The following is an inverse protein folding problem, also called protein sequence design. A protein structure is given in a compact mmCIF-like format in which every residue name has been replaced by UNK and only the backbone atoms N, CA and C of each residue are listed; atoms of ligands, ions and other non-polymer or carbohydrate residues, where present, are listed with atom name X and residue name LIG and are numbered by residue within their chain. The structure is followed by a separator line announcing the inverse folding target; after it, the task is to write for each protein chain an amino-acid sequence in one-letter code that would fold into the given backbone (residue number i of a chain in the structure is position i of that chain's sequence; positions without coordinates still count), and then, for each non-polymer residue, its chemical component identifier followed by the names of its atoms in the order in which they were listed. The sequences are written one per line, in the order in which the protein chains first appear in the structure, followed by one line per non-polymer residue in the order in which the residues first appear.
data_IF_952099770729
#
_entry.id   IF_952099770729
#
_cell.length_a   1.000
_cell.length_b   1.000
_cell.length_c   1.000
_cell.angle_alpha   90.00
_cell.angle_beta   90.00
_cell.angle_gamma   90.00
#
_symmetry.space_group_name_H-M   'P 1'
#
loop_
_entity.id
_entity.type
_entity.pdbx_description
1 polymer ?
#
# COMPACT_ATOMS: atom_id res chain seq x y z
N UNK A 1 -81.65 -68.85 5.85
CA UNK A 1 -81.18 -70.17 6.64
C UNK A 1 -80.01 -70.40 6.45
N UNK A 2 -79.01 -70.37 7.32
CA UNK A 2 -78.25 -71.79 7.09
C UNK A 2 -76.60 -71.54 5.96
N UNK A 3 -75.87 -70.98 6.74
CA UNK A 3 -74.39 -71.77 6.64
C UNK A 3 -74.22 -72.44 5.73
N UNK A 4 -72.79 -72.70 4.72
CA UNK A 4 -71.88 -73.19 5.38
C UNK A 4 -70.39 -72.57 4.59
N UNK A 5 -69.14 -72.77 5.41
CA UNK A 5 -67.73 -72.46 4.95
C UNK A 5 -66.94 -73.15 3.63
N UNK A 6 -66.14 -72.38 3.39
CA UNK A 6 -64.66 -73.12 2.57
C UNK A 6 -63.31 -72.14 3.04
N UNK A 7 -62.64 -73.16 3.84
CA UNK A 7 -61.48 -72.50 4.75
C UNK A 7 -60.60 -73.27 3.65
N UNK A 8 -59.58 -72.55 2.95
CA UNK A 8 -58.07 -73.07 3.13
C UNK A 8 -57.20 -71.80 2.30
N UNK A 9 -55.91 -71.86 3.34
CA UNK A 9 -54.68 -71.46 3.11
C UNK A 9 -54.53 -70.16 2.44
N UNK A 10 -54.09 -69.12 3.50
CA UNK A 10 -53.08 -68.12 2.94
C UNK A 10 -51.59 -68.66 2.55
N UNK A 11 -51.04 -68.13 1.42
CA UNK A 11 -49.65 -67.96 1.37
C UNK A 11 -48.60 -67.32 1.48
N UNK A 12 -48.40 -66.96 2.96
CA UNK A 12 -47.28 -65.93 3.13
C UNK A 12 -45.98 -65.69 2.42
N UNK A 13 -46.22 -64.59 1.32
CA UNK A 13 -45.07 -63.57 0.55
C UNK A 13 -43.93 -63.25 1.98
N UNK A 14 -42.77 -63.41 1.84
CA UNK A 14 -41.81 -63.07 2.40
C UNK A 14 -41.38 -61.87 2.03
N UNK A 15 -40.99 -60.53 2.59
CA UNK A 15 -40.60 -59.14 1.83
C UNK A 15 -39.23 -59.80 1.49
N UNK A 16 -38.93 -59.25 0.28
CA UNK A 16 -37.78 -59.44 -0.06
C UNK A 16 -37.21 -57.95 -0.81
N UNK A 17 -36.09 -57.69 -0.30
CA UNK A 17 -34.77 -57.03 0.05
C UNK A 17 -35.89 -55.67 -1.20
N UNK A 18 -36.11 -54.66 -0.13
CA UNK A 18 -36.14 -53.23 -1.20
C UNK A 18 -34.66 -52.99 -1.06
N UNK A 19 -34.06 -53.03 -1.65
CA UNK A 19 -32.72 -51.78 -2.17
C UNK A 19 -33.48 -50.63 -2.57
N UNK A 20 -32.82 -49.68 -1.86
CA UNK A 20 -33.83 -48.20 -2.01
C UNK A 20 -33.06 -47.92 -3.29
N UNK A 21 -33.68 -47.23 -4.15
CA UNK A 21 -33.32 -46.45 -4.63
C UNK A 21 -32.73 -44.93 -4.51
N UNK A 22 -30.93 -45.17 -4.33
CA UNK A 22 -30.24 -44.20 -4.70
C UNK A 22 -30.56 -43.66 -6.10
N UNK A 23 -31.32 -42.72 -6.49
CA UNK A 23 -31.24 -42.03 -7.44
C UNK A 23 -30.01 -40.56 -7.12
N UNK A 24 -29.11 -40.68 -7.80
CA UNK A 24 -28.74 -39.54 -7.64
C UNK A 24 -29.12 -38.74 -7.00
N UNK A 25 -28.98 -37.27 -6.01
CA UNK A 25 -29.99 -35.91 -5.75
C UNK A 25 -30.03 -35.66 -7.29
N UNK A 26 -31.55 -34.85 -8.13
CA UNK A 26 -30.75 -33.84 -9.05
C UNK A 26 -30.07 -33.15 -8.40
N UNK A 27 -28.94 -33.12 -9.44
CA UNK A 27 -28.07 -31.57 -9.91
C UNK A 27 -27.98 -29.97 -10.13
N UNK A 28 -29.13 -29.67 -9.21
CA UNK A 28 -29.56 -28.40 -9.44
C UNK A 28 -28.37 -27.65 -9.96
N UNK A 29 -28.47 -27.33 -11.09
CA UNK A 29 -27.29 -26.75 -11.86
C UNK A 29 -27.50 -25.19 -12.07
N UNK A 30 -27.01 -23.59 -11.28
CA UNK A 30 -27.37 -22.59 -10.98
C UNK A 30 -26.52 -21.94 -12.16
N UNK A 31 -26.90 -21.02 -12.59
CA UNK A 31 -26.30 -19.86 -13.62
C UNK A 31 -25.28 -19.04 -12.95
N UNK A 32 -23.71 -18.83 -13.17
CA UNK A 32 -22.68 -19.05 -12.77
C UNK A 32 -22.98 -17.96 -11.67
N UNK A 33 -23.39 -16.26 -12.16
CA UNK A 33 -24.09 -14.85 -11.57
C UNK A 33 -24.77 -15.50 -10.27
N UNK A 34 -25.77 -16.33 -10.19
CA UNK A 34 -26.70 -16.95 -9.18
C UNK A 34 -26.05 -17.64 -7.83
N UNK A 35 -25.19 -18.40 -8.66
CA UNK A 35 -24.27 -19.32 -7.51
C UNK A 35 -22.99 -18.66 -6.56
N UNK A 36 -22.29 -17.72 -7.69
CA UNK A 36 -21.76 -16.22 -7.14
C UNK A 36 -22.33 -15.66 -5.70
N UNK A 37 -23.72 -15.39 -6.12
CA UNK A 37 -24.52 -14.17 -4.65
C UNK A 37 -24.67 -15.49 -3.69
N UNK A 38 -25.31 -16.68 -4.37
CA UNK A 38 -25.86 -17.70 -3.18
C UNK A 38 -24.54 -18.52 -2.49
N UNK A 39 -23.66 -18.78 -2.80
CA UNK A 39 -22.29 -19.41 -2.13
C UNK A 39 -20.86 -18.39 -3.27
N UNK A 40 -20.59 -17.74 -2.26
CA UNK A 40 -19.37 -16.67 -3.05
C UNK A 40 -17.93 -17.55 -2.52
N UNK A 41 -17.78 -18.13 -1.25
CA UNK A 41 -17.21 -18.75 -0.91
C UNK A 41 -16.88 -19.81 -1.58
N UNK A 42 -17.71 -20.93 -2.13
CA UNK A 42 -17.73 -22.23 -2.76
C UNK A 42 -17.68 -21.54 -4.77
N UNK A 43 -17.99 -20.95 -5.02
CA UNK A 43 -17.82 -20.62 -5.98
C UNK A 43 -16.35 -19.90 -6.76
N UNK A 44 -15.74 -19.10 -5.83
CA UNK A 44 -14.54 -18.72 -5.61
C UNK A 44 -13.06 -19.80 -5.98
N UNK A 45 -13.46 -21.24 -4.74
CA UNK A 45 -12.94 -22.15 -4.60
C UNK A 45 -13.13 -23.13 -5.83
N UNK A 46 -14.46 -23.05 -6.32
CA UNK A 46 -14.62 -24.31 -7.68
C UNK A 46 -13.44 -23.51 -8.54
N UNK A 47 -13.20 -22.22 -9.18
CA UNK A 47 -12.67 -21.39 -9.90
C UNK A 47 -10.97 -21.72 -9.82
N UNK A 48 -10.47 -21.80 -8.61
CA UNK A 48 -9.46 -21.90 -7.96
C UNK A 48 -8.93 -23.79 -7.72
N UNK A 49 -9.76 -24.40 -7.83
CA UNK A 49 -9.26 -25.85 -8.09
C UNK A 49 -10.27 -26.66 -8.69
N UNK A 50 -10.27 -27.09 -9.90
CA UNK A 50 -10.99 -27.03 -10.57
C UNK A 50 -11.05 -28.91 -10.55
N UNK A 51 -12.21 -29.52 -10.45
CA UNK A 51 -12.31 -30.92 -10.27
C UNK A 51 -11.90 -31.98 -10.77
N UNK A 52 -11.19 -31.29 -12.04
CA UNK A 52 -10.34 -32.20 -13.19
C UNK A 52 -9.19 -31.52 -13.36
N UNK A 53 -7.85 -32.62 -12.89
CA UNK A 53 -6.51 -31.31 -12.93
C UNK A 53 -6.29 -31.29 -14.52
N UNK A 54 -6.56 -32.34 -15.18
CA UNK A 54 -6.51 -32.05 -17.01
C UNK A 54 -7.10 -30.80 -17.79
N UNK A 55 -8.03 -31.06 -17.35
CA UNK A 55 -9.51 -29.92 -18.22
C UNK A 55 -8.96 -28.30 -17.98
N UNK A 56 -8.72 -28.17 -16.98
CA UNK A 56 -8.52 -26.26 -16.99
C UNK A 56 -7.30 -25.74 -15.89
N UNK A 57 -6.67 -24.79 -16.14
CA UNK A 57 -5.62 -24.47 -15.48
C UNK A 57 -6.36 -23.74 -14.01
N UNK A 58 -6.07 -23.82 -12.87
CA UNK A 58 -6.98 -22.87 -11.61
C UNK A 58 -6.85 -21.23 -12.20
N UNK A 59 -7.59 -20.66 -12.65
CA UNK A 59 -8.20 -19.24 -12.82
C UNK A 59 -8.77 -18.73 -12.00
N UNK A 60 -8.70 -17.29 -11.82
CA UNK A 60 -9.81 -16.61 -10.79
C UNK A 60 -11.12 -16.36 -11.68
N UNK A 61 -12.01 -15.96 -10.84
CA UNK A 61 -13.23 -15.74 -11.52
C UNK A 61 -13.12 -14.98 -12.75
N UNK A 62 -12.19 -13.86 -13.15
CA UNK A 62 -12.33 -12.94 -13.87
C UNK A 62 -11.35 -13.49 -15.12
N UNK A 63 -10.84 -14.81 -15.13
CA UNK A 63 -9.72 -15.47 -15.80
C UNK A 63 -8.32 -15.02 -15.59
N UNK A 64 -7.57 -14.78 -14.34
CA UNK A 64 -6.69 -14.04 -14.21
C UNK A 64 -5.65 -14.98 -13.63
N UNK A 65 -4.44 -15.18 -13.65
CA UNK A 65 -3.87 -16.48 -12.55
C UNK A 65 -3.66 -15.52 -11.07
N UNK A 66 -3.69 -16.39 -9.91
CA UNK A 66 -3.43 -16.04 -8.66
C UNK A 66 -2.36 -15.31 -8.58
N UNK A 67 -0.92 -14.78 -9.07
CA UNK A 67 0.11 -14.24 -8.76
C UNK A 67 0.00 -12.70 -10.24
N UNK A 68 -1.21 -12.71 -10.53
CA UNK A 68 -1.53 -11.58 -11.99
C UNK A 68 -2.17 -10.51 -11.42
N UNK A 69 -1.14 -9.28 -11.81
CA UNK A 69 -1.68 -7.89 -11.40
C UNK A 69 -2.68 -7.74 -12.64
N UNK A 70 -3.52 -6.35 -12.44
CA UNK A 70 -4.54 -5.83 -12.98
C UNK A 70 -3.14 -4.81 -14.51
N UNK A 71 -3.37 -4.77 -15.64
CA UNK A 71 -2.81 -4.00 -16.51
C UNK A 71 -2.90 -2.52 -16.10
N UNK A 72 -2.10 -1.51 -16.04
CA UNK A 72 -2.01 -0.43 -15.48
C UNK A 72 -1.93 0.75 -16.65
N UNK A 73 -2.36 2.05 -16.44
CA UNK A 73 -2.45 3.27 -17.62
C UNK A 73 -2.60 4.25 -16.64
N UNK A 74 -1.29 5.30 -16.94
CA UNK A 74 -1.29 6.82 -16.20
C UNK A 74 -1.33 7.48 -17.25
N UNK A 75 -1.88 8.55 -16.79
CA UNK A 75 -2.50 9.97 -17.66
C UNK A 75 -1.71 10.59 -16.53
N UNK A 76 -0.47 11.49 -16.95
CA UNK A 76 -0.62 13.09 -15.46
C UNK A 76 -0.93 14.12 -16.26
N UNK A 77 -1.56 15.19 -15.46
CA UNK A 77 -1.50 16.44 -16.02
C UNK A 77 -2.64 16.55 -16.75
N UNK A 78 -3.73 15.82 -16.40
CA UNK A 78 -4.99 15.59 -17.18
C UNK A 78 -5.95 16.74 -16.66
N UNK A 79 -5.95 17.26 -15.23
CA UNK A 79 -6.34 18.38 -14.68
C UNK A 79 -5.82 19.96 -15.11
N UNK A 80 -6.56 20.67 -15.62
CA UNK A 80 -5.93 22.09 -15.70
C UNK A 80 -5.71 23.02 -14.86
N UNK A 81 -6.55 23.21 -13.66
CA UNK A 81 -6.63 23.68 -12.73
C UNK A 81 -6.01 23.39 -11.20
N UNK A 82 -5.59 22.20 -11.22
CA UNK A 82 -4.16 21.78 -9.89
C UNK A 82 -2.95 21.99 -10.56
N UNK A 83 -2.17 22.32 -9.51
CA UNK A 83 -0.13 22.25 -9.36
C UNK A 83 0.11 21.13 -10.21
N UNK A 84 -0.79 20.11 -10.41
CA UNK A 84 -0.69 18.47 -11.03
C UNK A 84 -1.90 17.63 -10.81
N UNK A 85 -2.35 16.84 -11.78
CA UNK A 85 -2.81 15.60 -11.46
C UNK A 85 -2.31 14.41 -12.10
N UNK A 86 -3.49 13.23 -11.83
CA UNK A 86 -2.92 12.14 -12.62
C UNK A 86 -4.19 11.55 -12.25
N UNK A 87 -4.27 10.56 -13.40
CA UNK A 87 -5.31 9.63 -13.90
C UNK A 87 -5.03 8.37 -13.73
N UNK A 88 -5.16 7.32 -12.96
CA UNK A 88 -4.41 6.04 -12.76
C UNK A 88 -5.41 4.48 -12.93
N UNK A 89 -5.88 4.16 -14.09
CA UNK A 89 -6.41 3.00 -14.35
C UNK A 89 -5.90 1.46 -13.91
N UNK A 90 -6.31 0.43 -13.01
CA UNK A 90 -5.97 -0.46 -12.98
C UNK A 90 -6.88 -1.48 -13.16
N UNK A 91 -6.86 -1.66 -14.10
CA UNK A 91 -7.90 -2.79 -15.21
C UNK A 91 -9.38 -1.77 -14.72
N UNK A 92 -10.21 -2.16 -13.90
CA UNK A 92 -11.79 -1.28 -14.20
C UNK A 92 -11.62 -0.37 -13.23
N UNK A 93 -10.57 -0.40 -11.92
CA UNK A 93 -10.57 0.76 -10.89
C UNK A 93 -10.12 1.65 -11.65
N UNK A 94 -11.17 2.51 -11.41
CA UNK A 94 -9.91 3.93 -12.05
C UNK A 94 -10.11 5.26 -11.09
N UNK A 95 -9.01 5.58 -10.17
CA UNK A 95 -8.79 7.13 -9.30
C UNK A 95 -8.23 7.88 -10.49
N UNK A 96 -8.54 9.09 -9.58
CA UNK A 96 -8.14 10.64 -10.01
C UNK A 96 -7.35 11.24 -9.26
N UNK A 97 -6.42 12.07 -9.08
CA UNK A 97 -5.68 12.23 -7.60
C UNK A 97 -5.65 13.93 -8.86
N UNK A 98 -5.80 15.20 -7.64
CA UNK A 98 -4.97 16.02 -7.96
C UNK A 98 -4.18 16.98 -6.27
N UNK A 99 -3.45 17.43 -6.99
CA UNK A 99 -2.57 17.92 -6.26
C UNK A 99 -3.09 19.64 -5.95
N UNK A 100 -2.59 20.35 -4.96
CA UNK A 100 -3.19 21.66 -5.10
C UNK A 100 -2.08 22.28 -3.79
N UNK A 101 -0.91 23.26 -3.93
CA UNK A 101 -0.43 24.00 -3.51
C UNK A 101 -1.29 24.90 -2.60
N UNK A 102 -1.22 25.21 -0.74
CA UNK A 102 -2.09 26.51 -0.49
C UNK A 102 -0.47 26.97 0.32
N UNK A 103 -0.09 28.23 0.56
CA UNK A 103 0.90 28.72 1.35
C UNK A 103 -0.03 28.85 2.79
N UNK A 104 0.81 28.25 4.11
CA UNK A 104 1.02 28.14 5.22
C UNK A 104 2.07 29.10 5.60
N UNK A 105 1.39 30.17 6.36
CA UNK A 105 2.03 31.60 7.44
C UNK A 105 2.77 30.49 8.17
N UNK A 106 3.82 30.82 9.04
CA UNK A 106 4.39 30.51 9.89
C UNK A 106 4.30 30.91 11.18
N UNK A 107 3.12 32.16 11.66
CA UNK A 107 2.28 32.77 12.35
C UNK A 107 1.08 31.74 12.87
N UNK A 108 0.37 31.26 11.73
CA UNK A 108 -0.94 29.99 11.52
C UNK A 108 -0.37 28.75 12.40
N UNK A 109 0.99 28.01 11.80
CA UNK A 109 1.34 27.03 12.63
C UNK A 109 1.13 27.28 13.96
N UNK A 110 0.79 26.32 14.87
CA UNK A 110 0.52 26.51 16.62
C UNK A 110 2.21 25.73 16.63
N UNK A 111 2.55 25.20 16.03
CA UNK A 111 3.73 24.44 16.46
C UNK A 111 5.03 24.95 15.94
N UNK A 112 4.82 25.58 15.30
CA UNK A 112 5.96 26.25 15.01
C UNK A 112 6.78 27.37 16.28
N UNK A 113 5.91 27.90 16.74
CA UNK A 113 6.14 28.72 18.07
C UNK A 113 6.65 28.10 18.89
N UNK A 114 6.44 26.80 19.18
CA UNK A 114 7.32 25.70 19.97
C UNK A 114 8.45 25.20 19.75
N UNK A 115 8.60 24.76 18.44
CA UNK A 115 9.56 24.69 18.15
C UNK A 115 10.78 25.61 17.88
N UNK A 116 10.36 26.63 17.57
CA UNK A 116 11.06 27.86 17.00
C UNK A 116 11.75 28.21 18.85
N UNK A 117 11.51 27.72 19.84
CA UNK A 117 11.00 28.25 21.26
C UNK A 117 12.54 27.33 21.57
N UNK A 118 12.91 26.49 20.95
CA UNK A 118 13.91 25.21 21.60
C UNK A 118 14.91 25.21 20.51
N UNK A 119 15.57 26.12 19.39
CA UNK A 119 16.27 26.63 18.64
C UNK A 119 16.84 27.71 19.25
N UNK A 120 16.21 28.66 20.35
CA UNK A 120 17.07 29.65 20.73
C UNK A 120 18.06 29.48 21.58
N UNK A 121 18.11 28.56 22.20
CA UNK A 121 19.45 28.43 23.22
C UNK A 121 21.19 28.41 22.97
N UNK A 122 21.92 28.85 22.53
CA UNK A 122 22.75 28.66 22.11
C UNK A 122 24.28 27.52 22.61
N UNK A 123 23.69 27.73 23.73
CA UNK A 123 25.02 26.73 25.06
C UNK A 123 24.47 25.13 24.72
N UNK A 124 23.44 24.80 23.97
CA UNK A 124 23.45 23.28 23.82
C UNK A 124 24.09 22.62 22.83
N UNK A 125 24.20 23.57 21.61
CA UNK A 125 24.81 23.45 20.58
C UNK A 125 26.24 23.02 20.91
N UNK A 126 26.76 23.71 21.31
CA UNK A 126 28.13 23.59 22.32
C UNK A 126 28.64 22.24 23.21
N UNK A 127 27.21 22.32 24.07
CA UNK A 127 27.78 20.96 24.69
C UNK A 127 27.43 19.53 23.94
N UNK A 128 26.27 19.62 22.92
CA UNK A 128 26.39 18.49 21.92
C UNK A 128 27.46 18.31 21.08
N UNK A 129 27.75 19.53 20.26
CA UNK A 129 29.34 19.17 19.83
C UNK A 129 30.51 18.54 20.34
N UNK A 130 30.65 19.09 21.74
CA UNK A 130 31.75 18.50 22.70
C UNK A 130 31.83 16.84 22.68
N UNK A 131 30.82 16.68 23.07
CA UNK A 131 30.27 15.27 23.37
C UNK A 131 30.46 14.08 21.88
N UNK A 132 29.68 14.83 20.80
CA UNK A 132 29.96 14.43 19.27
C UNK A 132 31.72 14.10 19.07
N UNK A 133 32.38 15.04 19.15
CA UNK A 133 33.47 15.24 19.01
C UNK A 133 34.17 13.96 20.15
N UNK A 134 33.99 13.73 21.01
CA UNK A 134 34.66 12.90 22.18
C UNK A 134 34.32 11.52 21.75
N UNK A 135 33.14 11.08 21.36
CA UNK A 135 32.44 9.62 20.32
C UNK A 135 33.19 9.76 19.07
N UNK A 136 33.47 11.19 18.70
CA UNK A 136 34.30 10.77 17.21
C UNK A 136 35.44 10.70 17.61
N UNK A 137 36.13 11.07 17.99
CA UNK A 137 37.92 10.20 18.41
C UNK A 137 38.02 8.96 18.88
N UNK A 138 37.14 8.57 19.83
CA UNK A 138 36.91 7.31 20.06
C UNK A 138 36.44 6.48 19.14
N UNK A 139 35.77 6.40 18.60
CA UNK A 139 35.28 5.56 17.12
C UNK A 139 36.53 5.77 16.29
N UNK A 140 37.48 7.22 15.94
CA UNK A 140 38.56 6.95 15.06
C UNK A 140 39.99 6.10 15.86
N UNK A 141 40.31 6.33 16.97
CA UNK A 141 40.65 5.08 17.88
C UNK A 141 40.46 4.06 17.49
N UNK A 142 39.25 3.65 17.00
CA UNK A 142 38.74 1.88 16.89
C UNK A 142 39.01 1.72 15.33
N UNK A 143 38.56 2.92 14.82
CA UNK A 143 38.59 2.55 13.52
C UNK A 143 40.25 2.25 12.38
N UNK A 144 41.45 2.59 13.51
CA UNK A 144 42.97 2.09 12.71
C UNK A 144 42.98 0.63 12.22
N UNK A 145 42.21 -0.10 12.55
CA UNK A 145 42.11 -1.44 11.90
C UNK A 145 41.47 -2.19 11.29
N UNK A 146 40.63 -1.46 10.26
CA UNK A 146 40.35 -1.84 9.39
C UNK A 146 40.37 -0.76 8.28
N UNK A 147 40.83 -0.84 7.30
CA UNK A 147 40.95 0.06 5.92
C UNK A 147 40.06 -0.73 4.99
N UNK A 148 39.39 0.58 3.89
CA UNK A 148 39.18 0.21 2.88
C UNK A 148 37.36 -0.31 2.88
N UNK A 149 36.30 0.99 2.77
CA UNK A 149 34.89 0.84 2.21
C UNK A 149 34.96 2.59 1.88
N UNK A 150 34.36 2.73 1.01
CA UNK A 150 34.02 4.52 0.54
C UNK A 150 32.92 4.87 1.42
N UNK A 151 33.33 6.30 1.75
CA UNK A 151 32.20 6.64 2.86
C UNK A 151 31.03 7.38 1.29
N UNK A 152 29.62 6.67 2.03
CA UNK A 152 28.49 7.19 1.25
C UNK A 152 28.15 8.57 2.25
N UNK A 153 27.69 9.59 1.78
CA UNK A 153 27.02 10.80 2.32
C UNK A 153 26.12 10.64 3.30
N UNK A 154 25.96 10.10 4.30
CA UNK A 154 25.34 10.09 5.60
C UNK A 154 24.50 11.67 5.58
N UNK A 155 23.67 11.96 4.84
CA UNK A 155 22.62 13.18 5.14
C UNK A 155 22.03 13.01 6.39
N UNK A 156 22.74 14.18 7.31
CA UNK A 156 22.47 14.01 9.19
C UNK A 156 21.25 15.12 9.11
N UNK A 157 21.16 15.78 7.86
CA UNK A 157 19.47 16.86 7.82
C UNK A 157 18.67 16.35 7.50
N UNK A 158 18.39 14.60 7.04
CA UNK A 158 16.82 14.09 6.51
C UNK A 158 15.74 13.91 8.08
N UNK A 159 16.42 13.85 8.82
CA UNK A 159 15.50 13.44 10.22
C UNK A 159 14.82 14.92 10.49
N UNK A 160 15.43 15.88 10.58
CA UNK A 160 14.67 17.22 11.14
C UNK A 160 13.80 17.43 9.64
N UNK A 161 13.82 17.81 8.42
CA UNK A 161 13.34 17.72 7.47
C UNK A 161 11.75 16.87 7.61
N UNK A 162 12.06 15.88 8.21
CA UNK A 162 10.64 14.44 7.80
C UNK A 162 9.89 14.82 9.47
N UNK A 163 10.88 15.71 9.97
CA UNK A 163 9.95 15.79 11.56
C UNK A 163 8.78 16.66 10.98
N UNK A 164 9.35 17.79 10.62
CA UNK A 164 8.45 19.14 10.09
C UNK A 164 7.44 18.78 9.58
N UNK A 165 7.25 17.38 8.48
CA UNK A 165 6.04 17.77 7.29
C UNK A 165 4.92 16.77 8.24
N UNK A 166 5.49 16.07 9.36
CA UNK A 166 4.26 15.67 10.33
C UNK A 166 3.81 16.59 11.46
N UNK A 167 4.65 17.41 11.96
CA UNK A 167 4.46 18.46 13.17
C UNK A 167 3.74 19.27 12.70
N UNK A 168 3.87 20.37 11.15
CA UNK A 168 2.88 21.10 10.62
C UNK A 168 2.15 20.17 9.73
N UNK A 169 1.83 19.34 9.75
CA UNK A 169 0.85 18.38 8.53
C UNK A 169 0.61 19.07 7.56
N UNK A 170 1.87 19.15 6.33
CA UNK A 170 1.91 20.12 5.22
C UNK A 170 1.35 19.28 3.87
N UNK A 171 0.93 17.57 4.79
CA UNK A 171 0.32 16.79 3.21
C UNK A 171 -0.95 16.45 4.12
N UNK A 172 -1.84 16.64 2.56
CA UNK A 172 -3.05 16.83 3.72
C UNK A 172 -4.02 15.83 2.55
N UNK A 173 -3.94 14.61 2.13
CA UNK A 173 -4.68 13.52 1.40
C UNK A 173 -6.11 13.29 1.91
N UNK A 174 -6.81 13.52 1.02
CA UNK A 174 -8.17 13.19 1.12
C UNK A 174 -8.98 12.43 0.11
N UNK A 175 -9.73 11.00 0.07
CA UNK A 175 -10.10 10.22 -0.79
C UNK A 175 -11.21 10.39 -0.51
N UNK A 176 -12.28 10.51 -1.56
CA UNK A 176 -13.76 10.44 -1.75
C UNK A 176 -14.15 9.10 -2.35
N UNK A 177 -15.43 8.77 -2.13
CA UNK A 177 -15.80 7.73 -2.76
C UNK A 177 -17.12 8.09 -3.28
N UNK A 178 -17.47 9.21 -3.14
CA UNK A 178 -18.85 9.34 -3.20
C UNK A 178 -19.13 9.93 -4.64
N UNK A 179 -18.88 9.27 -5.55
CA UNK A 179 -18.97 9.08 -6.90
C UNK A 179 -20.04 8.66 -7.10
N UNK A 180 -20.60 8.04 -6.62
CA UNK A 180 -22.18 6.89 -7.10
C UNK A 180 -21.55 5.65 -7.38
N UNK A 181 -20.19 5.64 -7.57
CA UNK A 181 -20.09 4.24 -8.56
C UNK A 181 -20.39 3.22 -7.85
N UNK A 182 -20.54 2.78 -6.30
CA UNK A 182 -20.93 1.55 -5.76
C UNK A 182 -22.40 1.90 -4.93
N UNK A 183 -23.42 1.09 -5.31
CA UNK A 183 -24.57 1.25 -4.93
C UNK A 183 -24.49 1.49 -3.78
N UNK A 184 -23.82 1.09 -2.76
CA UNK A 184 -23.87 0.50 -1.26
C UNK A 184 -23.29 2.22 -1.17
N UNK A 185 -22.49 3.18 -1.78
CA UNK A 185 -22.51 4.64 -1.10
C UNK A 185 -22.55 5.87 -1.64
N UNK A 186 -23.94 6.06 -1.37
CA UNK A 186 -24.80 7.42 -1.62
C UNK A 186 -23.72 8.91 -1.72
N UNK A 187 -23.74 9.36 -2.62
CA UNK A 187 -22.89 10.81 -3.46
C UNK A 187 -23.20 11.58 -2.55
N UNK A 188 -24.19 12.04 -2.14
CA UNK A 188 -24.39 13.09 -1.23
C UNK A 188 -24.08 12.51 0.39
N UNK A 189 -23.76 11.02 0.95
CA UNK A 189 -23.86 11.33 2.42
C UNK A 189 -22.04 11.79 2.88
N UNK A 190 -21.95 11.82 4.66
CA UNK A 190 -20.78 11.80 5.14
C UNK A 190 -19.76 10.54 4.68
N UNK A 191 -18.25 11.07 4.84
CA UNK A 191 -17.15 10.10 4.45
C UNK A 191 -17.41 8.49 5.54
N UNK A 192 -17.41 7.80 4.45
CA UNK A 192 -18.03 6.55 5.33
C UNK A 192 -16.88 6.03 6.08
N UNK A 193 -16.76 4.86 6.95
CA UNK A 193 -15.68 4.13 7.32
C UNK A 193 -14.21 3.64 6.96
N UNK A 194 -14.75 3.45 5.35
CA UNK A 194 -13.73 3.06 4.24
C UNK A 194 -12.87 3.98 3.97
N UNK A 195 -13.49 5.04 3.33
CA UNK A 195 -12.92 6.03 2.66
C UNK A 195 -11.99 6.97 4.12
N UNK A 196 -12.66 7.02 5.22
CA UNK A 196 -11.84 7.57 6.38
C UNK A 196 -10.59 6.59 6.71
N UNK A 197 -10.63 5.70 6.48
CA UNK A 197 -9.67 4.56 6.68
C UNK A 197 -8.50 4.46 5.51
N UNK A 198 -8.81 4.69 4.69
CA UNK A 198 -8.05 4.82 3.78
C UNK A 198 -7.29 6.06 3.54
N UNK A 199 -7.79 7.05 3.35
CA UNK A 199 -7.10 8.72 3.79
C UNK A 199 -6.39 8.28 5.15
N UNK A 200 -6.52 7.48 6.03
CA UNK A 200 -5.71 7.70 7.32
C UNK A 200 -4.23 6.63 6.75
N UNK A 201 -4.49 5.60 6.38
CA UNK A 201 -3.85 4.67 5.84
C UNK A 201 -2.83 5.49 4.35
N UNK A 202 -3.40 6.50 3.44
CA UNK A 202 -2.84 7.49 2.56
C UNK A 202 -1.78 8.14 3.09
N UNK A 203 -2.29 8.77 4.39
CA UNK A 203 -1.58 10.19 5.23
C UNK A 203 -0.50 9.47 5.72
N UNK A 204 -0.70 8.19 6.20
CA UNK A 204 0.69 7.28 6.97
C UNK A 204 1.42 6.68 6.32
N UNK A 205 1.26 6.48 4.96
CA UNK A 205 2.01 5.91 4.20
C UNK A 205 2.83 7.27 3.61
N UNK A 206 2.47 8.07 3.46
CA UNK A 206 3.03 9.83 2.74
C UNK A 206 3.99 9.92 3.74
N UNK A 207 3.91 9.77 5.07
CA UNK A 207 4.77 9.97 6.53
C UNK A 207 5.88 8.93 6.37
N UNK A 208 5.87 7.92 5.93
CA UNK A 208 6.45 6.68 6.31
C UNK A 208 7.68 6.40 5.13
N UNK A 209 6.96 7.00 4.17
CA UNK A 209 7.85 6.97 2.30
C UNK A 209 9.03 7.81 2.55
N UNK A 210 8.32 8.85 3.21
CA UNK A 210 8.97 10.29 3.09
C UNK A 210 9.62 10.91 1.67
N UNK A 211 8.58 10.90 1.02
CA UNK A 211 8.25 10.96 -0.81
C UNK A 211 8.65 12.63 -0.62
N UNK A 212 8.32 13.43 0.22
CA UNK A 212 8.29 15.33 -0.22
C UNK A 212 9.38 15.54 0.52
N UNK A 213 10.09 16.61 0.68
CA UNK A 213 11.37 17.28 1.01
C UNK A 213 10.67 18.50 1.59
N UNK A 214 11.03 18.51 3.02
CA UNK A 214 10.62 20.23 3.73
C UNK A 214 11.30 20.88 3.13
N UNK A 215 12.26 20.95 2.60
CA UNK A 215 13.63 21.68 2.06
C UNK A 215 12.91 22.38 0.87
N UNK A 216 12.17 21.58 0.04
CA UNK A 216 11.24 22.25 -1.18
C UNK A 216 10.21 22.99 -1.02
N UNK A 217 9.35 22.48 0.38
CA UNK A 217 8.06 23.44 0.71
C UNK A 217 8.53 24.57 1.46
N UNK A 218 9.64 24.79 2.10
CA UNK A 218 10.12 25.97 2.84
C UNK A 218 9.81 27.16 1.84
N UNK A 219 9.14 28.45 2.19
CA UNK A 219 9.60 29.54 1.68
C UNK A 219 10.42 30.61 2.72
N UNK A 220 11.86 30.95 2.37
CA UNK A 220 12.73 31.65 2.77
C UNK A 220 12.41 33.11 2.31
N UNK A 221 12.60 34.15 3.54
CA UNK A 221 13.15 35.42 3.70
C UNK A 221 14.51 35.25 3.19
N UNK A 222 14.57 35.70 2.07
CA UNK A 222 16.04 36.30 1.75
C UNK A 222 16.28 37.71 2.07
N UNK A 223 16.96 38.48 3.09
CA UNK A 223 17.50 39.47 3.22
C UNK A 223 17.81 39.90 2.08
N UNK A 224 17.36 41.85 1.92
CA UNK A 224 17.78 42.32 1.14
C UNK A 224 19.64 42.36 1.36
N UNK A 225 20.50 42.69 -0.05
CA UNK A 225 21.83 42.20 0.11
C UNK A 225 22.57 43.41 0.14
N UNK A 226 22.94 44.29 1.49
CA UNK A 226 23.07 45.32 2.04
C UNK A 226 24.07 45.56 1.32
N UNK A 227 25.33 44.77 0.91
CA UNK A 227 26.62 44.69 0.34
C UNK A 227 26.75 46.08 -0.74
N UNK A 228 26.15 46.16 -1.14
CA UNK A 228 26.28 47.15 -2.57
C UNK A 228 26.08 48.94 -1.90
N UNK A 229 25.23 49.17 -1.02
CA UNK A 229 25.04 50.59 -0.51
C UNK A 229 26.14 50.95 0.53
N UNK A 230 26.70 49.95 1.16
CA UNK A 230 27.59 50.44 2.14
C UNK A 230 29.01 50.62 1.54
N UNK A 231 29.59 50.81 -0.06
CA UNK A 231 30.10 51.08 -0.66
C UNK A 231 30.65 52.03 -1.29
N UNK A 232 29.19 53.24 -1.84
CA UNK A 232 29.11 54.58 -1.72
C UNK A 232 29.87 55.83 -0.99
N UNK A 233 29.90 55.10 0.72
CA UNK A 233 29.73 56.38 1.55
C UNK A 233 30.91 55.97 2.51
N UNK A 234 32.08 55.07 1.98
CA UNK A 234 33.02 55.40 2.51
C UNK A 234 34.35 55.95 2.10
N UNK A 235 34.14 57.29 2.37
CA UNK A 235 34.99 58.37 2.16
C UNK A 235 35.39 58.95 4.07
N UNK A 236 35.84 58.76 4.26
CA UNK A 236 36.45 59.09 5.65
C UNK A 236 35.78 57.98 6.97
N UNK A 237 36.42 56.87 7.62
CA UNK A 237 37.01 56.99 8.86
C UNK A 237 37.68 55.33 8.98
N UNK A 238 38.54 55.32 9.28
CA UNK A 238 39.12 53.70 9.63
C UNK A 238 38.67 53.42 11.00
N UNK A 239 37.59 52.36 11.35
CA UNK A 239 37.44 51.52 13.04
C UNK A 239 37.42 49.90 12.32
N UNK A 240 37.94 49.12 12.63
CA UNK A 240 37.63 47.85 12.09
C UNK A 240 36.59 47.18 13.06
N UNK A 241 35.35 47.39 12.07
CA UNK A 241 34.27 46.96 12.22
C UNK A 241 33.90 45.44 12.26
N UNK A 242 33.89 45.01 13.59
CA UNK A 242 33.45 43.30 13.54
C UNK A 242 32.28 43.33 12.12
N UNK A 243 32.36 42.26 11.39
CA UNK A 243 31.51 41.70 10.59
C UNK A 243 30.10 41.70 11.37
N UNK A 244 28.97 42.42 10.77
CA UNK A 244 27.81 42.17 11.13
C UNK A 244 27.07 41.09 10.49
N UNK A 245 26.95 40.15 11.86
CA UNK A 245 26.39 38.57 11.07
C UNK A 245 25.79 38.79 10.05
N UNK A 246 25.68 38.30 8.92
CA UNK A 246 24.76 37.94 7.90
C UNK A 246 23.68 37.18 8.65
N UNK A 247 22.70 37.95 8.56
CA UNK A 247 21.06 37.58 8.60
C UNK A 247 21.00 36.12 8.19
N UNK A 248 21.06 35.35 9.04
CA UNK A 248 20.63 33.53 8.39
C UNK A 248 19.09 33.75 7.34
N UNK A 249 18.75 33.08 6.45
CA UNK A 249 17.77 33.09 6.04
C UNK A 249 16.69 32.82 6.56
N UNK A 250 15.47 33.34 7.09
CA UNK A 250 14.52 33.34 8.17
C UNK A 250 13.41 32.44 7.05
N UNK A 251 12.98 31.41 7.83
CA UNK A 251 11.52 30.66 6.84
C UNK A 251 10.60 31.52 7.21
N UNK A 252 9.63 31.78 6.70
CA UNK A 252 8.55 32.89 6.97
C UNK A 252 7.19 32.02 6.70
N UNK A 253 7.13 30.71 5.86
CA UNK A 253 5.53 30.37 5.45
C UNK A 253 6.52 28.95 4.68
N UNK A 254 5.15 27.92 4.62
CA UNK A 254 5.47 26.37 4.39
C UNK A 254 4.48 26.40 3.47
N UNK A 255 4.98 25.76 2.28
CA UNK A 255 3.73 25.27 1.33
C UNK A 255 2.97 24.03 1.68
N UNK A 256 1.84 23.97 1.56
CA UNK A 256 1.04 23.05 2.17
C UNK A 256 0.56 22.42 1.11
N UNK A 257 0.53 21.37 0.86
CA UNK A 257 -0.01 20.03 -0.17
C UNK A 257 -1.55 19.20 0.22
N UNK A 258 -2.34 20.05 -0.43
CA UNK A 258 -3.60 19.38 -0.58
C UNK A 258 -3.43 17.94 -1.49
N UNK A 259 -3.97 16.89 -1.41
CA UNK A 259 -3.92 15.68 -2.42
C UNK A 259 -5.23 15.42 -2.45
N UNK A 260 -5.99 15.77 -3.24
CA UNK A 260 -7.66 14.95 -3.08
C UNK A 260 -7.24 13.63 -4.20
N UNK A 261 -8.06 12.97 -3.97
CA UNK A 261 -8.63 11.54 -4.58
C UNK A 261 -9.70 11.38 -4.90
N UNK A 262 -10.15 10.91 -5.68
CA UNK A 262 -11.76 10.78 -6.81
C UNK A 262 -11.51 9.35 -7.28
N UNK A 263 -12.10 8.42 -6.46
CA UNK A 263 -12.81 7.12 -7.33
C UNK A 263 -13.50 7.10 -8.06
N UNK A 264 -13.48 7.14 -9.79
CA UNK A 264 -14.12 7.22 -10.54
C UNK A 264 -15.32 6.07 -10.88
N UNK A 265 -14.35 4.58 -10.50
CA UNK A 265 -15.08 3.37 -10.44
C UNK A 265 -14.33 2.72 -9.59
N UNK A 266 -15.09 1.99 -9.26
CA UNK A 266 -14.46 0.76 -7.78
C UNK A 266 -14.58 -0.98 -7.98
N UNK A 267 -13.67 -1.45 -8.74
CA UNK A 267 -13.93 -2.92 -9.27
C UNK A 267 -12.10 -3.51 -8.29
N UNK A 268 -12.45 -3.11 -6.70
CA UNK A 268 -11.59 -4.01 -6.11
C UNK A 268 -10.17 -2.73 -6.03
N UNK A 269 -8.89 -3.06 -5.01
CA UNK A 269 -7.85 -2.96 -4.86
C UNK A 269 -7.76 -1.28 -4.59
N UNK A 270 -8.55 -0.15 -3.92
CA UNK A 270 -8.91 0.84 -3.88
C UNK A 270 -7.44 1.92 -3.62
N UNK A 271 -6.78 0.76 -2.58
CA UNK A 271 -5.74 1.44 -2.00
C UNK A 271 -4.72 1.60 -2.61
N UNK A 272 -3.97 0.86 -3.47
CA UNK A 272 -3.15 1.02 -4.43
C UNK A 272 -3.09 1.28 -5.62
N UNK A 273 -4.44 1.53 -6.25
CA UNK A 273 -4.97 2.70 -7.29
C UNK A 273 -5.01 4.40 -6.63
N UNK A 274 -5.60 4.23 -5.57
CA UNK A 274 -5.29 5.69 -5.30
C UNK A 274 -3.50 6.13 -4.88
N UNK A 275 -3.25 5.37 -4.08
CA UNK A 275 -1.93 5.52 -4.00
C UNK A 275 -1.20 5.43 -4.96
N UNK A 276 -1.14 4.85 -6.22
CA UNK A 276 -0.99 5.23 -7.44
C UNK A 276 -0.75 6.51 -8.05
N UNK A 277 -1.87 7.28 -8.43
CA UNK A 277 -2.50 8.17 -8.90
C UNK A 277 -1.73 9.31 -7.65
N UNK A 278 -1.82 9.17 -6.73
CA UNK A 278 -1.23 9.86 -6.02
C UNK A 278 0.49 10.10 -5.96
N UNK A 279 1.29 8.65 -5.99
CA UNK A 279 2.83 9.01 -6.68
C UNK A 279 2.85 9.58 -8.12
N UNK A 280 2.05 9.32 -8.52
CA UNK A 280 2.06 9.98 -10.51
C UNK A 280 1.72 11.05 -10.68
N UNK A 281 0.86 11.86 -9.48
CA UNK A 281 0.54 13.42 -9.38
C UNK A 281 1.36 14.32 -8.69
N UNK A 282 2.05 14.05 -7.79
CA UNK A 282 3.08 13.94 -6.54
C UNK A 282 4.38 14.42 -7.72
N UNK A 283 4.64 13.30 -8.90
CA UNK A 283 6.03 13.66 -9.41
C UNK A 283 5.76 14.89 -10.79
N UNK A 284 4.31 14.69 -10.93
CA UNK A 284 4.14 16.33 -11.93
C UNK A 284 4.12 17.16 -11.06
N UNK A 285 3.84 17.64 -9.99
CA UNK A 285 3.82 18.80 -9.22
C UNK A 285 4.70 19.91 -9.09
N UNK A 286 4.16 20.74 -10.08
CA UNK A 286 5.04 21.96 -10.52
C UNK A 286 4.08 23.07 -9.46
N UNK A 287 5.37 23.84 -8.38
CA UNK A 287 4.87 25.24 -7.96
C UNK A 287 5.52 26.23 -8.31
N UNK A 288 4.57 27.04 -8.33
CA UNK A 288 4.85 28.80 -8.68
C UNK A 288 6.32 29.22 -7.38
N UNK A 289 7.61 29.98 -8.36
CA UNK A 289 8.29 30.79 -7.42
C UNK A 289 7.34 31.33 -6.40
N UNK A 290 7.16 31.10 -4.67
CA UNK A 290 6.90 32.15 -3.91
C UNK A 290 8.12 32.80 -3.06
N UNK A 291 8.18 33.94 -2.43
CA UNK A 291 8.99 34.93 -1.76
C UNK A 291 8.47 35.52 -0.70
N UNK A 292 9.33 35.38 0.36
CA UNK A 292 8.56 36.84 1.44
C UNK A 292 8.69 38.33 0.98
N UNK A 293 7.78 39.29 0.87
CA UNK A 293 7.67 40.52 0.50
C UNK A 293 8.00 41.46 1.78
N UNK A 294 8.91 42.17 1.96
CA UNK A 294 9.14 42.92 3.11
C UNK A 294 8.34 44.37 2.91
N UNK A 295 7.63 44.50 1.86
CA UNK A 295 6.89 45.75 1.67
C UNK A 295 5.15 45.81 2.17
N UNK A 296 5.11 44.56 1.66
CA UNK A 296 3.28 44.19 1.95
C UNK A 296 3.10 42.72 2.81
N UNK A 297 4.47 42.59 3.82
CA UNK A 297 4.70 41.86 4.85
C UNK A 297 3.56 39.97 4.71
N UNK A 298 3.72 39.99 2.77
CA UNK A 298 2.89 39.01 2.80
C UNK A 298 3.64 37.99 1.76
N UNK A 299 3.80 36.72 1.78
CA UNK A 299 3.80 36.16 0.36
C UNK A 299 3.33 35.87 -0.61
N UNK A 300 4.42 36.73 -1.64
CA UNK A 300 4.13 36.98 -3.40
C UNK A 300 4.04 35.30 -3.93
N UNK A 301 3.62 34.75 -5.07
CA UNK A 301 3.74 34.19 -6.02
C UNK A 301 4.28 34.90 -7.51
N UNK A 302 5.03 33.94 -8.06
CA UNK A 302 5.36 34.41 -9.05
C UNK A 302 3.78 33.92 -9.99
N UNK A 303 3.43 34.63 -11.29
CA UNK A 303 2.61 34.17 -12.28
C UNK A 303 2.99 33.45 -13.55
N UNK A 304 4.45 33.28 -13.65
CA UNK A 304 5.65 33.09 -14.55
C UNK A 304 5.35 31.34 -14.38
N UNK A 305 5.50 30.79 -15.07
CA UNK A 305 4.85 29.02 -15.59
C UNK A 305 6.49 29.01 -15.51
N UNK A 306 7.57 29.66 -15.96
CA UNK A 306 8.65 29.77 -16.37
C UNK A 306 9.58 28.94 -14.99
N UNK A 307 9.19 30.20 -13.96
CA UNK A 307 9.77 29.86 -12.53
C UNK A 307 9.13 28.52 -11.85
N UNK A 308 8.00 28.42 -11.81
CA UNK A 308 7.30 27.11 -11.38
C UNK A 308 8.63 26.06 -11.16
N UNK A 309 8.91 25.34 -10.01
CA UNK A 309 10.07 24.31 -9.95
C UNK A 309 9.29 23.04 -9.73
N UNK A 310 9.39 21.97 -10.01
CA UNK A 310 9.31 21.01 -9.88
C UNK A 310 9.40 20.23 -8.60
N UNK A 311 8.44 19.89 -8.12
CA UNK A 311 9.10 18.97 -6.60
C UNK A 311 10.10 17.47 -6.73
N UNK A 312 11.01 17.68 -6.09
CA UNK A 312 12.16 16.64 -5.60
C UNK A 312 11.70 15.38 -5.25
N UNK A 313 11.28 14.71 -5.29
CA UNK A 313 10.73 13.28 -5.05
C UNK A 313 11.51 12.65 -4.86
N UNK A 314 11.45 11.56 -3.40
CA UNK A 314 12.73 10.40 -3.00
C UNK A 314 12.25 9.11 -3.22
N UNK A 315 12.94 8.58 -3.93
CA UNK A 315 12.32 7.15 -4.96
C UNK A 315 11.10 6.97 -5.73
N UNK A 316 10.30 5.96 -5.31
CA UNK A 316 9.50 5.26 -6.66
C UNK A 316 8.64 4.21 -5.05
N UNK A 317 8.08 5.12 -4.24
CA UNK A 317 7.24 3.87 -3.09
C UNK A 317 5.91 3.16 -4.00
N UNK A 318 5.85 1.76 -4.40
CA UNK A 318 4.81 1.31 -5.36
C UNK A 318 3.74 0.12 -4.17
N UNK A 319 2.87 0.74 -3.71
CA UNK A 319 2.10 -0.35 -3.27
C UNK A 319 1.32 -1.45 -4.35
N UNK A 320 1.59 -2.87 -3.46
CA UNK A 320 1.06 -3.86 -3.99
C UNK A 320 0.39 -4.79 -2.51
N UNK A 321 -0.78 -4.72 -3.18
CA UNK A 321 -1.61 -5.49 -2.12
C UNK A 321 -1.78 -6.94 -2.73
N UNK A 322 -1.92 -7.66 -1.47
CA UNK A 322 -2.43 -9.36 -1.87
C UNK A 322 -3.25 -9.77 -0.72
N UNK A 323 -4.05 -10.87 -1.26
CA UNK A 323 -5.10 -11.73 -0.03
C UNK A 323 -4.80 -12.92 -0.28
N UNK A 324 -5.06 -13.63 1.15
CA UNK A 324 -5.23 -15.44 1.42
C UNK A 324 -6.77 -15.74 1.52
N UNK A 325 -6.66 -16.71 0.22
CA UNK A 325 -7.91 -17.11 0.20
C UNK A 325 -7.59 -18.59 0.79
N UNK A 326 -8.11 -18.89 2.11
CA UNK A 326 -8.26 -20.31 2.31
C UNK A 326 -9.60 -21.08 1.82
N UNK A 327 -9.18 -22.37 1.93
CA UNK A 327 -10.40 -23.45 1.55
C UNK A 327 -11.03 -23.51 2.85
N UNK A 328 -11.97 -23.19 3.74
CA UNK A 328 -13.23 -23.29 4.74
C UNK A 328 -13.11 -24.84 5.11
N UNK A 329 -12.95 -25.29 6.24
CA UNK A 329 -12.87 -26.58 7.03
C UNK A 329 -14.85 -27.08 6.92
N UNK A 330 -15.76 -26.11 6.23
CA UNK A 330 -16.94 -27.12 5.66
C UNK A 330 -17.22 -27.63 4.88
N UNK A 331 -16.07 -28.01 3.89
CA UNK A 331 -15.36 -29.16 3.29
C UNK A 331 -15.44 -30.45 4.45
N UNK A 332 -15.28 -30.67 5.58
CA UNK A 332 -16.05 -31.21 6.52
C UNK A 332 -17.30 -31.95 6.66
N UNK A 333 -18.29 -31.43 6.02
CA UNK A 333 -19.66 -31.74 5.79
C UNK A 333 -19.42 -31.95 3.98
N UNK A 334 -19.00 -31.74 3.09
CA UNK A 334 -18.62 -32.49 1.85
C UNK A 334 -18.01 -33.60 1.06
N UNK A 335 -17.23 -33.65 2.05
CA UNK A 335 -16.37 -35.39 1.78
C UNK A 335 -17.44 -36.40 1.96
N UNK A 336 -18.02 -37.29 1.05
CA UNK A 336 -18.80 -38.69 2.10
C UNK A 336 -17.77 -39.21 2.50
N UNK A 337 -17.71 -39.78 3.37
CA UNK A 337 -17.61 -40.59 4.13
C UNK A 337 -17.34 -41.74 3.01
N UNK A 338 -16.11 -42.17 2.75
CA UNK A 338 -16.42 -43.69 2.29
C UNK A 338 -16.40 -44.75 3.15
N UNK A 339 -17.74 -45.27 3.18
CA UNK A 339 -17.92 -46.27 3.77
C UNK A 339 -16.91 -47.23 4.12
N UNK A 340 -16.16 -47.98 5.29
CA UNK A 340 -15.64 -49.22 5.40
C UNK A 340 -14.20 -49.56 5.00
N UNK A 341 -13.49 -49.43 5.60
CA UNK A 341 -12.04 -50.63 5.86
C UNK A 341 -11.62 -50.65 7.26
N UNK A 342 -11.86 -51.37 8.16
CA UNK A 342 -10.92 -51.64 9.27
C UNK A 342 -9.52 -52.34 8.54
N UNK A 343 -8.23 -51.69 9.32
CA UNK A 343 -7.58 -52.43 8.77
C UNK A 343 -6.49 -52.21 10.32
N UNK A 344 -6.02 -52.85 11.05
CA UNK A 344 -5.85 -53.13 12.70
C UNK A 344 -3.93 -52.61 12.38
N UNK A 345 -3.11 -52.24 13.16
CA UNK A 345 -1.98 -51.32 13.28
C UNK A 345 -0.95 -52.64 13.70
N UNK A 346 -0.11 -52.17 12.88
CA UNK A 346 1.37 -52.87 13.52
C UNK A 346 2.59 -52.43 12.89
N UNK A 347 3.46 -52.48 13.86
CA UNK A 347 5.17 -51.50 13.88
C UNK A 347 5.68 -52.31 13.01
N UNK A 348 6.67 -51.34 12.39
CA UNK A 348 7.85 -50.90 12.81
C UNK A 348 8.67 -50.23 11.49
N UNK A 349 9.96 -49.74 12.26
CA UNK A 349 10.92 -48.87 11.16
C UNK A 349 11.36 -49.08 9.71
N UNK A 350 11.64 -48.03 9.28
CA UNK A 350 12.75 -47.29 8.41
C UNK A 350 12.98 -46.56 7.33
N UNK A 351 13.74 -45.40 7.78
CA UNK A 351 14.38 -44.08 6.80
C UNK A 351 14.02 -43.96 5.55
N UNK A 352 13.67 -42.94 4.95
CA UNK A 352 14.10 -41.86 3.70
C UNK A 352 14.25 -42.17 2.25
N UNK A 353 13.53 -41.39 1.60
CA UNK A 353 13.90 -40.57 1.16
C UNK A 353 12.97 -39.80 -0.06
N UNK A 354 13.43 -38.55 -0.16
CA UNK A 354 13.13 -37.59 -1.17
C UNK A 354 12.85 -37.39 -2.94
N UNK A 355 11.77 -36.66 -3.44
CA UNK A 355 11.56 -36.47 -4.61
C UNK A 355 10.41 -37.08 -5.16
N UNK A 356 9.38 -36.43 -6.18
CA UNK A 356 8.96 -36.66 -7.21
C UNK A 356 7.65 -37.69 -7.23
N UNK A 357 6.56 -37.10 -7.74
CA UNK A 357 5.53 -37.83 -8.40
C UNK A 357 4.35 -39.00 -8.57
N UNK A 358 3.30 -39.00 -8.60
CA UNK A 358 1.99 -39.49 -8.53
C UNK A 358 1.95 -40.33 -7.66
N UNK A 359 0.12 -40.44 -7.36
CA UNK A 359 -0.62 -41.62 -6.59
C UNK A 359 -0.71 -41.15 -5.24
N UNK A 360 -1.94 -41.19 -5.05
CA UNK A 360 -2.81 -41.29 -3.90
C UNK A 360 -2.67 -42.27 -2.68
N UNK A 361 -3.14 -41.62 -1.78
CA UNK A 361 -3.45 -42.50 -0.53
C UNK A 361 -2.87 -41.34 0.62
N UNK A 362 -4.14 -41.05 1.25
CA UNK A 362 -4.34 -40.81 2.43
C UNK A 362 -3.52 -41.34 3.91
N UNK A 363 -2.53 -40.40 4.71
CA UNK A 363 -1.75 -40.73 5.46
C UNK A 363 -2.40 -39.19 6.37
N UNK A 364 -3.11 -39.81 7.73
CA UNK A 364 -3.88 -38.89 8.41
C UNK A 364 -2.76 -37.75 9.36
N UNK A 365 -2.54 -36.82 9.12
CA UNK A 365 -1.58 -35.27 9.69
C UNK A 365 -2.46 -34.21 9.19
N UNK A 366 -2.93 -33.44 10.61
CA UNK A 366 -4.17 -32.47 9.95
C UNK A 366 -3.61 -31.60 8.85
N UNK A 367 -4.34 -32.41 7.68
CA UNK A 367 -4.03 -31.88 5.99
C UNK A 367 -4.44 -29.97 6.52
N UNK A 368 -3.18 -29.43 6.37
CA UNK A 368 -3.43 -27.79 6.39
C UNK A 368 -4.45 -27.28 5.23
N UNK A 369 -5.41 -26.67 5.27
CA UNK A 369 -6.53 -25.85 4.53
C UNK A 369 -5.71 -25.60 3.37
N UNK A 370 -6.20 -26.19 2.18
CA UNK A 370 -5.60 -25.49 0.81
C UNK A 370 -5.68 -24.30 1.07
N UNK A 371 -4.48 -23.34 0.13
CA UNK A 371 -4.70 -21.88 0.39
C UNK A 371 -4.50 -21.48 -1.28
N UNK A 372 -4.98 -20.22 -1.32
CA UNK A 372 -4.17 -19.80 -2.22
C UNK A 372 -3.96 -18.26 -2.18
N UNK A 373 -2.94 -17.70 -2.60
CA UNK A 373 -2.33 -16.14 -2.32
C UNK A 373 -2.82 -15.66 -4.01
N UNK A 374 -4.01 -14.95 -3.70
CA UNK A 374 -4.09 -13.72 -4.33
C UNK A 374 -3.59 -12.27 -4.52
N UNK A 375 -2.99 -11.90 -5.85
CA UNK A 375 -2.23 -10.24 -6.07
C UNK A 375 -3.52 -10.08 -6.21
N UNK A 376 -3.41 -8.24 -6.41
CA UNK A 376 -4.29 -7.72 -6.68
C UNK A 376 -5.85 -8.28 -6.75
N UNK A 377 -6.44 -8.11 -5.39
CA UNK A 377 -8.03 -8.66 -5.54
C UNK A 377 -9.28 -7.81 -5.81
N UNK A 378 -9.82 -8.64 -6.17
CA UNK A 378 -11.26 -7.77 -6.89
C UNK A 378 -12.70 -7.60 -5.83
N UNK A 379 -13.40 -6.42 -6.07
CA UNK A 379 -13.59 -6.52 -5.37
C UNK A 379 -14.91 -7.39 -4.53
N UNK A 380 -14.85 -8.74 -5.66
CA UNK A 380 -15.96 -9.92 -5.34
C UNK A 380 -14.87 -10.72 -3.96
N UNK A 381 -13.43 -10.88 -4.28
CA UNK A 381 -12.78 -11.56 -3.65
C UNK A 381 -12.17 -11.13 -2.18
N UNK A 382 -12.06 -9.57 -2.71
CA UNK A 382 -12.06 -9.01 -1.63
C UNK A 382 -12.84 -9.04 -0.41
N UNK A 383 -14.11 -9.40 -0.56
CA UNK A 383 -15.14 -9.68 0.57
C UNK A 383 -14.95 -11.38 1.14
N UNK A 384 -13.95 -12.14 0.09
CA UNK A 384 -14.16 -13.41 0.99
C UNK A 384 -12.77 -13.54 1.61
N UNK A 385 -11.85 -12.62 1.29
CA UNK A 385 -9.99 -13.18 1.77
C UNK A 385 -9.96 -12.33 3.75
N UNK A 386 -10.14 -13.28 4.36
CA UNK A 386 -10.36 -12.43 5.63
C UNK A 386 -8.80 -11.89 6.32
N UNK A 387 -7.57 -12.99 5.10
CA UNK A 387 -6.37 -12.62 5.36
C UNK A 387 -5.24 -11.45 4.13
N UNK A 388 -5.26 -10.22 4.44
CA UNK A 388 -4.48 -9.32 3.31
C UNK A 388 -3.17 -8.96 3.74
N UNK A 389 -2.11 -8.64 2.78
CA UNK A 389 -0.82 -8.39 2.92
C UNK A 389 -0.48 -6.86 2.10
N UNK A 390 -0.51 -6.06 2.56
CA UNK A 390 0.00 -4.39 1.37
C UNK A 390 1.71 -4.86 1.64
N UNK A 391 2.27 -4.58 0.75
CA UNK A 391 3.92 -4.51 0.59
C UNK A 391 4.13 -3.26 -0.30
N UNK A 392 4.58 -2.47 0.54
CA UNK A 392 5.25 -0.81 -0.48
C UNK A 392 6.81 -1.36 -0.57
N UNK A 393 7.54 -1.18 -1.55
CA UNK A 393 8.37 -1.17 -2.06
C UNK A 393 8.87 -0.21 -3.07
N UNK A 394 10.17 0.09 -2.81
CA UNK A 394 11.28 0.90 -3.82
C UNK A 394 12.68 0.62 -4.04
N UNK A 395 12.89 0.80 -4.88
CA UNK A 395 14.14 0.24 -5.45
C UNK A 395 15.32 1.23 -5.78
N UNK A 396 16.11 1.56 -4.61
CA UNK A 396 17.53 2.79 -5.08
C UNK A 396 18.05 2.90 -6.31
N UNK A 397 18.26 3.29 -6.73
CA UNK A 397 19.28 3.50 -8.17
C UNK A 397 20.54 2.48 -7.90
N UNK A 398 20.68 1.75 -6.90
CA UNK A 398 21.96 0.89 -6.49
C UNK A 398 21.07 -0.66 -7.10
N UNK A 399 20.08 -0.75 -7.20
CA UNK A 399 19.52 -1.61 -7.39
C UNK A 399 19.18 -2.48 -5.89
N UNK A 400 19.35 -2.05 -5.20
CA UNK A 400 18.90 -2.50 -3.63
C UNK A 400 17.62 -2.38 -3.48
N UNK A 401 16.75 -3.71 -3.00
CA UNK A 401 15.22 -3.45 -2.58
C UNK A 401 15.35 -2.61 -1.27
N UNK A 402 14.62 -1.76 -0.91
CA UNK A 402 13.91 -0.97 0.30
C UNK A 402 12.67 -1.48 0.67
N UNK A 403 12.14 -2.22 1.59
CA UNK A 403 10.53 -2.72 2.01
C UNK A 403 10.28 -1.29 2.68
N UNK A 404 9.23 -0.63 2.03
CA UNK A 404 8.97 1.31 3.36
C UNK A 404 7.57 0.52 3.99
N UNK A 405 6.96 0.01 3.87
CA UNK A 405 6.16 -0.87 4.77
C UNK A 405 5.51 -1.90 4.12
N UNK A 406 5.12 -2.85 5.45
CA UNK A 406 4.91 -4.07 5.42
C UNK A 406 3.69 -4.56 5.93
N UNK A 407 2.62 -4.10 5.93
CA UNK A 407 1.32 -4.62 6.21
C UNK A 407 0.65 -5.94 6.65
N UNK A 408 0.88 -6.60 7.46
CA UNK A 408 -0.59 -8.11 7.59
C UNK A 408 -1.46 -7.80 8.17
N UNK A 409 -2.65 -8.14 7.66
CA UNK A 409 -3.99 -7.69 8.75
C UNK A 409 -4.36 -8.97 8.44
N UNK A 410 -5.21 -9.77 9.56
CA UNK A 410 -5.74 -11.33 9.52
C UNK A 410 -4.80 -12.28 9.44
N UNK A 411 -5.56 -13.30 9.99
CA UNK A 411 -5.68 -14.80 9.62
C UNK A 411 -3.94 -15.05 9.77
N UNK A 412 -3.73 -16.48 10.12
CA UNK A 412 -2.64 -17.23 10.30
C UNK A 412 -1.47 -17.85 9.38
N UNK A 413 -1.97 -17.58 7.88
CA UNK A 413 -1.81 -18.78 6.69
C UNK A 413 -0.18 -17.94 5.81
N UNK A 414 0.37 -16.94 6.27
CA UNK A 414 0.82 -16.00 5.57
C UNK A 414 2.23 -16.42 6.46
N UNK A 415 2.98 -17.15 6.42
CA UNK A 415 4.48 -17.22 6.74
C UNK A 415 5.95 -16.47 5.94
N UNK A 416 6.96 -16.42 6.44
CA UNK A 416 7.92 -15.94 6.01
C UNK A 416 8.79 -16.05 4.77
N UNK A 417 8.24 -17.65 4.23
CA UNK A 417 8.47 -18.10 3.07
C UNK A 417 7.71 -17.47 1.78
N UNK A 418 6.42 -17.45 2.33
CA UNK A 418 4.93 -16.40 1.20
C UNK A 418 5.44 -15.25 1.39
N UNK A 419 5.77 -14.64 2.60
CA UNK A 419 5.85 -12.96 2.57
C UNK A 419 7.43 -12.64 1.65
N UNK A 420 8.48 -13.79 1.47
CA UNK A 420 9.80 -13.45 0.21
C UNK A 420 8.81 -13.50 -0.82
N UNK A 421 7.97 -14.32 -1.29
CA UNK A 421 7.40 -14.75 -2.60
C UNK A 421 6.95 -13.12 -3.02
N UNK A 422 6.08 -12.68 -1.96
CA UNK A 422 5.06 -11.88 -2.26
C UNK A 422 5.88 -10.46 -2.28
N UNK A 423 7.10 -10.40 -1.63
CA UNK A 423 8.22 -9.30 -1.60
C UNK A 423 8.87 -9.38 -3.05
N UNK A 424 9.19 -10.26 -3.80
CA UNK A 424 9.71 -10.47 -5.46
C UNK A 424 8.50 -10.12 -6.26
N UNK A 425 7.10 -10.59 -6.40
CA UNK A 425 6.45 -9.78 -6.58
C UNK A 425 6.13 -8.66 -6.74
N UNK A 426 5.94 -7.75 -5.96
CA UNK A 426 6.11 -6.54 -5.56
C UNK A 426 6.84 -5.97 -6.03
N UNK A 427 8.34 -6.42 -6.15
CA UNK A 427 9.63 -6.35 -7.21
C UNK A 427 8.71 -5.57 -8.30
N UNK A 428 8.77 -6.73 -9.10
CA UNK A 428 8.19 -7.32 -10.39
C UNK A 428 7.45 -5.78 -10.77
N UNK A 429 6.44 -5.74 -9.84
CA UNK A 429 5.14 -4.75 -10.27
C UNK A 429 5.67 -3.34 -10.26
N UNK A 430 6.91 -3.05 -9.33
CA UNK A 430 7.86 -1.59 -9.06
C UNK A 430 8.40 -1.31 -10.67
N UNK A 431 8.94 -2.76 -11.28
CA UNK A 431 9.57 -1.99 -12.16
C UNK A 431 8.11 -2.21 -13.80
N UNK A 432 7.38 -2.40 -13.64
CA UNK A 432 6.02 -1.61 -14.31
C UNK A 432 5.79 -0.85 -14.42
N UNK A 433 5.79 -0.27 -13.20
CA UNK A 433 5.35 1.00 -12.60
C UNK A 433 6.25 2.22 -12.85
N UNK A 434 7.39 1.63 -12.53
CA UNK A 434 8.79 2.31 -13.15
C UNK A 434 8.55 3.14 -14.84
N UNK A 435 8.27 1.52 -15.49
CA UNK A 435 8.44 1.71 -16.78
C UNK A 435 7.56 2.90 -17.41
N UNK A 436 6.01 2.36 -16.94
CA UNK A 436 5.13 3.29 -17.60
C UNK A 436 4.94 4.86 -17.07
N UNK A 437 5.39 5.41 -15.50
CA UNK A 437 6.00 6.74 -15.62
C UNK A 437 7.41 7.25 -15.86
N UNK A 438 7.62 6.42 -16.68
CA UNK A 438 9.13 6.96 -16.93
C UNK A 438 8.80 7.09 -18.65
N UNK A 439 7.86 6.55 -19.20
CA UNK A 439 7.45 6.93 -20.53
C UNK A 439 8.32 6.02 -21.58
N UNK A 440 8.46 4.97 -21.07
CA UNK A 440 9.36 4.53 -22.39
C UNK A 440 8.86 2.63 -22.93
#
# INVERSE_FOLDING_TARGET
MSSSAAVTSASTITPDSAKPFQGTPPSLSLPPSQFARLQPHSYLLAHLSPFSPDSRTPLRVNGRVPSQFRPVSINTGSLTHTNASAVVRIGDTVAVCGVRGEILSTNDIAAWNVSSSDSTTPKRRKAGEIRAEQQLQQRQQQRQQHQNEPVEDEDEGGDEDDSEIHTFNLLVPNLSLNTGCTPSITSSAAPSALAQSLSHKLLSLLHITRLVRASDLRILRHPPDLTGILTSDKSQREQPQEPEPESEPEIKAFWTLYIDVLIISHAGNLFDAAWGAIVAALRDTRLPKAWWDLDSEMVLCSDDVAEARPLRLRGLPIASSFGVFEADEMERWRIPMAVGTEVEAGTDSGKSKVCGEEGGGGGDGGRRPQRWILADLDGFEESLCAERVCVVVDKEAKGRMKILKLEKNGGLSVGRREMRELVELAAGRWEEWKDLLTGR
#
